data_IF_615822638206
#
_entry.id   IF_615822638206
#
_cell.length_a   1.000
_cell.length_b   1.000
_cell.length_c   1.000
_cell.angle_alpha   90.00
_cell.angle_beta   90.00
_cell.angle_gamma   90.00
#
_symmetry.space_group_name_H-M   'P 1'
#
loop_
_entity.id
_entity.type
_entity.pdbx_description
1 polymer ?
#
# COMPACT_ATOMS: atom_id res chain seq x y z
N UNK A 1 -8.97 8.50 8.66
CA UNK A 1 -8.45 8.67 7.30
C UNK A 1 -9.46 8.61 6.26
N UNK A 2 -10.01 9.43 5.73
CA UNK A 2 -11.12 9.84 4.53
C UNK A 2 -10.79 9.16 2.94
N UNK A 3 -10.93 8.27 2.57
CA UNK A 3 -10.52 7.58 1.21
C UNK A 3 -10.29 7.88 -0.16
N UNK A 4 -10.43 9.32 -0.07
CA UNK A 4 -10.62 10.36 -1.22
C UNK A 4 -9.14 10.97 -1.77
N UNK A 5 -8.46 11.34 -1.31
CA UNK A 5 -7.20 11.41 -1.93
C UNK A 5 -5.72 10.49 -1.22
N UNK A 6 -5.30 10.26 -2.53
CA UNK A 6 -3.58 9.54 -2.13
C UNK A 6 -2.48 10.32 -2.72
N UNK A 7 -1.37 11.06 -1.84
CA UNK A 7 0.21 11.56 -2.83
C UNK A 7 0.95 10.71 -1.78
N UNK A 8 1.66 10.02 -3.17
CA UNK A 8 2.85 8.88 -2.26
C UNK A 8 4.17 9.60 -3.25
N UNK A 9 5.37 9.58 -2.56
CA UNK A 9 6.42 9.52 -3.26
C UNK A 9 7.29 8.61 -2.69
N UNK A 10 7.47 7.87 -4.02
CA UNK A 10 9.13 6.65 -3.37
C UNK A 10 10.07 7.21 -3.86
N UNK A 11 10.94 6.61 -3.09
CA UNK A 11 12.28 7.25 -3.61
C UNK A 11 13.33 6.03 -2.83
N UNK A 12 14.22 5.73 -4.04
CA UNK A 12 15.95 5.06 -3.73
C UNK A 12 16.77 6.36 -4.28
N UNK A 13 17.75 6.08 -3.17
CA UNK A 13 18.75 7.16 -2.82
C UNK A 13 18.91 8.16 -3.97
N UNK A 14 18.38 9.33 -3.51
CA UNK A 14 18.26 10.74 -4.10
C UNK A 14 17.64 10.22 -5.63
N UNK A 15 16.70 9.42 -5.78
CA UNK A 15 15.98 9.85 -7.24
C UNK A 15 14.37 9.66 -7.07
N UNK A 16 13.59 9.83 -7.27
CA UNK A 16 12.20 9.42 -7.29
C UNK A 16 11.92 8.33 -7.76
N UNK A 17 11.23 7.84 -7.88
CA UNK A 17 10.86 6.49 -7.94
C UNK A 17 9.67 6.30 -8.90
N UNK A 18 8.57 6.38 -7.61
CA UNK A 18 7.58 6.77 -8.12
C UNK A 18 6.69 7.65 -7.40
N UNK A 19 6.13 8.40 -8.11
CA UNK A 19 4.91 9.50 -7.62
C UNK A 19 3.31 9.15 -8.40
N UNK A 20 2.73 9.49 -7.47
CA UNK A 20 1.24 8.43 -7.41
C UNK A 20 0.37 9.86 -6.65
N UNK A 21 -0.52 10.24 -7.39
CA UNK A 21 -1.85 11.27 -7.13
C UNK A 21 -3.16 9.78 -7.86
N UNK A 22 -3.97 9.58 -6.16
CA UNK A 22 -5.21 9.29 -6.92
C UNK A 22 -6.15 10.05 -5.79
N UNK A 23 -7.37 10.09 -6.69
CA UNK A 23 -9.15 11.39 -6.47
C UNK A 23 -9.92 10.88 -5.73
N UNK A 24 -9.71 9.38 -5.60
CA UNK A 24 -10.75 8.34 -5.37
C UNK A 24 -11.03 7.80 -7.10
N UNK A 25 -10.80 8.39 -7.88
CA UNK A 25 -11.38 7.72 -9.19
C UNK A 25 -10.45 7.45 -10.10
N UNK A 26 -9.45 8.25 -10.40
CA UNK A 26 -8.15 8.34 -11.53
C UNK A 26 -6.76 8.36 -10.69
N UNK A 27 -6.28 7.76 -11.28
CA UNK A 27 -4.52 7.26 -10.68
C UNK A 27 -3.77 8.26 -11.97
N UNK A 28 -3.30 9.18 -10.83
CA UNK A 28 -1.84 9.17 -12.01
C UNK A 28 -0.58 9.02 -11.73
N UNK A 29 0.02 8.52 -12.51
CA UNK A 29 1.33 8.09 -12.06
C UNK A 29 2.90 8.91 -12.96
N UNK A 30 3.68 8.91 -12.26
CA UNK A 30 5.25 8.99 -12.81
C UNK A 30 5.85 8.20 -12.35
N UNK A 31 6.93 7.33 -13.45
CA UNK A 31 7.74 6.07 -12.63
C UNK A 31 8.90 6.44 -13.11
N UNK A 32 9.90 6.14 -12.70
CA UNK A 32 11.22 5.73 -13.60
C UNK A 32 11.02 4.83 -14.18
N UNK A 33 12.09 4.64 -15.34
CA UNK A 33 12.28 3.99 -15.94
C UNK A 33 12.96 2.62 -15.65
N UNK A 34 13.56 2.56 -14.91
CA UNK A 34 14.87 2.00 -14.18
C UNK A 34 13.91 0.78 -13.21
N UNK A 35 12.68 1.35 -12.47
CA UNK A 35 11.36 0.73 -11.85
C UNK A 35 11.16 -0.53 -12.13
N UNK A 36 11.80 -1.73 -11.11
CA UNK A 36 11.05 -2.97 -11.88
C UNK A 36 9.44 -2.85 -12.10
N UNK A 37 9.41 -3.79 -12.90
CA UNK A 37 7.88 -3.78 -13.23
C UNK A 37 7.01 -4.41 -12.15
N UNK A 38 7.24 -5.31 -11.23
CA UNK A 38 6.50 -5.68 -10.29
C UNK A 38 6.08 -4.70 -9.48
N UNK A 39 6.88 -3.59 -9.30
CA UNK A 39 6.45 -1.99 -8.85
C UNK A 39 5.57 -1.52 -9.81
N UNK A 40 4.07 -2.02 -9.61
CA UNK A 40 3.54 -1.15 -10.58
C UNK A 40 2.66 -0.08 -9.63
N UNK A 41 2.38 1.17 -10.06
CA UNK A 41 1.78 2.04 -9.50
C UNK A 41 0.52 1.94 -8.93
N UNK A 42 -0.48 1.15 -9.79
CA UNK A 42 -1.73 0.80 -9.11
C UNK A 42 -1.67 -0.53 -8.40
N UNK A 43 -0.93 -1.35 -8.17
CA UNK A 43 -0.49 -2.15 -6.92
C UNK A 43 0.10 -1.50 -6.11
N UNK A 44 1.28 -0.58 -5.85
CA UNK A 44 1.40 0.44 -4.82
C UNK A 44 0.69 0.76 -4.48
N UNK A 45 -0.62 1.24 -5.36
CA UNK A 45 -1.72 2.16 -4.42
C UNK A 45 -2.92 1.32 -3.51
N UNK A 46 -2.41 -0.17 -4.44
CA UNK A 46 -3.81 -1.34 -3.60
C UNK A 46 -3.09 -1.62 -2.25
N UNK A 47 -1.43 -1.54 -2.55
CA UNK A 47 -0.68 -1.86 -0.97
C UNK A 47 -0.90 -0.68 0.33
N UNK A 48 -0.95 0.73 -0.59
CA UNK A 48 -1.15 1.62 0.55
C UNK A 48 -2.76 2.26 0.95
N UNK A 49 -3.47 1.54 0.53
CA UNK A 49 -5.21 1.02 0.67
C UNK A 49 -5.17 -0.18 1.96
N UNK A 50 -4.84 -0.60 1.57
CA UNK A 50 -4.31 -2.18 2.80
C UNK A 50 -3.78 -1.45 3.90
N UNK A 51 -2.85 -0.81 3.83
CA UNK A 51 -2.26 -0.18 5.01
C UNK A 51 -2.84 1.17 5.73
N UNK A 52 -3.31 2.05 4.98
CA UNK A 52 -4.32 2.93 5.53
C UNK A 52 -5.83 3.15 5.89
N UNK A 53 -6.41 2.50 5.13
CA UNK A 53 -8.05 2.30 5.11
C UNK A 53 -8.81 1.73 6.08
N UNK A 54 -9.62 2.14 6.86
CA UNK A 54 -9.95 0.80 7.36
C UNK A 54 -10.69 -0.60 7.17
N UNK A 55 -10.34 -1.27 7.80
CA UNK A 55 -10.22 -2.93 7.13
C UNK A 55 -11.31 -3.73 7.02
N UNK A 56 -12.63 -2.93 7.49
CA UNK A 56 -13.92 -2.98 7.62
C UNK A 56 -14.29 -3.24 6.16
N UNK A 57 -13.82 -1.10 5.89
CA UNK A 57 -14.42 -0.72 4.36
C UNK A 57 -13.33 -1.91 2.96
N UNK A 58 -12.33 -2.68 3.40
CA UNK A 58 -11.51 -3.17 2.87
C UNK A 58 -12.12 -4.56 2.58
N UNK A 59 -12.58 -5.53 3.34
CA UNK A 59 -13.08 -6.01 4.06
C UNK A 59 -14.71 -6.19 3.19
N UNK A 60 -15.25 -5.27 2.60
CA UNK A 60 -16.39 -5.28 1.88
C UNK A 60 -16.11 -5.05 0.57
N UNK A 61 -15.19 -4.87 -0.12
CA UNK A 61 -14.74 -4.46 -1.10
C UNK A 61 -13.75 -5.94 -1.90
N UNK A 62 -13.73 -6.87 -0.75
CA UNK A 62 -12.80 -7.92 -1.40
C UNK A 62 -13.51 -8.65 -2.36
N UNK A 63 -12.64 -8.87 -3.38
CA UNK A 63 -13.60 -9.88 -4.37
C UNK A 63 -13.46 -11.46 -3.66
N UNK A 64 -14.55 -12.67 -3.73
CA UNK A 64 -14.45 -14.25 -3.65
C UNK A 64 -12.84 -14.65 -3.22
N UNK A 65 -12.97 -15.21 -2.58
CA UNK A 65 -11.79 -16.48 -2.00
C UNK A 65 -10.62 -15.05 -1.47
N UNK A 66 -10.71 -14.00 -1.37
CA UNK A 66 -10.05 -13.22 -0.40
C UNK A 66 -10.07 -12.93 0.82
N UNK A 67 -9.52 -12.63 1.77
CA UNK A 67 -9.60 -12.58 3.10
C UNK A 67 -8.83 -11.90 4.01
N UNK A 68 -9.28 -10.53 4.40
CA UNK A 68 -8.40 -9.75 5.47
C UNK A 68 -8.71 -9.49 6.86
N UNK A 69 -7.36 -10.50 7.64
CA UNK A 69 -7.00 -10.36 8.90
C UNK A 69 -6.62 -9.02 9.40
N UNK A 70 -7.52 -8.29 10.89
CA UNK A 70 -6.72 -7.13 10.93
C UNK A 70 -6.51 -7.38 12.52
N UNK A 71 -5.32 -7.11 13.17
CA UNK A 71 -5.17 -6.82 14.96
C UNK A 71 -4.80 -5.38 14.57
N UNK A 72 -4.55 -5.11 16.02
CA UNK A 72 -3.99 -3.72 16.47
C UNK A 72 -2.70 -2.93 15.68
N UNK A 73 -1.50 -4.48 15.35
CA UNK A 73 -0.15 -4.20 15.69
C UNK A 73 0.08 -4.89 13.67
N UNK A 74 -1.01 -5.60 13.43
CA UNK A 74 -0.69 -6.14 12.02
C UNK A 74 -1.72 -6.63 11.13
N UNK A 75 -2.08 -6.40 9.64
CA UNK A 75 -3.35 -7.26 8.72
C UNK A 75 -2.15 -7.81 7.96
N UNK A 76 -3.20 -8.84 7.79
CA UNK A 76 -3.19 -10.25 6.51
C UNK A 76 -3.75 -10.46 5.79
N UNK A 77 -3.55 -10.42 4.59
CA UNK A 77 -4.33 -10.34 3.30
C UNK A 77 -4.40 -12.04 2.59
N UNK A 78 -5.14 -12.60 2.56
CA UNK A 78 -5.07 -13.81 2.45
C UNK A 78 -6.11 -14.45 0.52
N UNK A 79 -6.12 -15.11 -0.11
CA UNK A 79 -6.48 -15.63 -0.80
C UNK A 79 -6.35 -17.26 -1.07
N UNK A 80 -7.42 -17.56 -0.28
CA UNK A 80 -7.53 -19.00 0.34
C UNK A 80 -6.76 -19.28 1.51
N UNK A 81 -5.61 -20.12 1.32
CA UNK A 81 -4.87 -20.22 2.46
C UNK A 81 -3.46 -19.38 2.31
N UNK A 82 -3.39 -19.04 0.77
CA UNK A 82 -2.33 -18.18 0.49
C UNK A 82 -2.18 -16.82 1.32
N UNK A 83 -0.75 -16.66 2.40
CA UNK A 83 -0.41 -15.46 2.68
C UNK A 83 -0.03 -14.48 1.51
N UNK A 84 -0.66 -13.45 0.88
CA UNK A 84 -0.30 -12.75 -0.02
C UNK A 84 0.07 -11.50 0.53
N UNK A 85 -0.16 -10.42 1.76
CA UNK A 85 0.14 -9.14 2.25
C UNK A 85 0.54 -9.39 3.65
N UNK A 86 1.14 -8.60 4.07
CA UNK A 86 1.38 -8.67 5.29
C UNK A 86 1.71 -7.24 5.94
N UNK A 87 1.00 -6.31 6.70
CA UNK A 87 1.21 -5.17 6.98
C UNK A 87 1.34 -5.28 8.85
N UNK A 88 2.44 -4.45 8.90
CA UNK A 88 3.34 -4.86 10.34
C UNK A 88 2.99 -2.70 10.65
N UNK A 89 2.62 -2.85 11.52
CA UNK A 89 2.71 -1.09 12.22
C UNK A 89 3.98 -1.06 12.96
N UNK A 90 4.91 -0.58 12.91
CA UNK A 90 5.80 -0.62 13.79
C UNK A 90 5.72 1.00 14.55
N UNK A 91 5.24 1.35 14.09
CA UNK A 91 4.76 2.67 14.91
C UNK A 91 3.96 3.80 14.52
N UNK A 92 3.30 4.64 14.87
CA UNK A 92 2.45 5.91 14.41
C UNK A 92 2.46 6.14 13.41
N UNK A 93 3.64 6.03 12.47
CA UNK A 93 4.00 6.95 10.97
C UNK A 93 5.16 5.94 10.44
N UNK A 94 5.51 4.84 10.81
CA UNK A 94 6.12 3.88 10.53
C UNK A 94 5.51 2.31 10.19
N UNK A 95 5.24 2.02 9.05
CA UNK A 95 4.35 0.70 8.77
C UNK A 95 5.29 0.18 7.78
N UNK A 96 5.18 -1.23 7.51
CA UNK A 96 6.07 -2.21 6.65
C UNK A 96 5.06 -3.22 5.93
N UNK A 97 4.97 -3.32 4.54
CA UNK A 97 4.65 -3.83 4.42
C UNK A 97 5.30 -5.05 3.51
N UNK A 98 4.84 -6.75 3.38
CA UNK A 98 5.47 -7.54 2.26
C UNK A 98 4.71 -8.27 1.46
N UNK A 99 4.90 -7.77 0.56
CA UNK A 99 3.89 -8.57 -0.86
C UNK A 99 4.42 -10.19 -1.02
N UNK A 100 4.19 -11.15 -0.40
CA UNK A 100 4.90 -12.64 -0.61
C UNK A 100 4.86 -12.73 -2.18
N UNK A 101 3.69 -12.88 -3.16
CA UNK A 101 3.27 -13.18 -3.99
C UNK A 101 4.18 -12.33 -5.11
N UNK A 102 4.60 -11.21 -4.90
CA UNK A 102 5.32 -10.45 -5.61
C UNK A 102 6.97 -10.21 -5.40
N UNK A 103 7.39 -10.75 -4.33
CA UNK A 103 8.50 -11.30 -3.70
C UNK A 103 9.06 -9.11 -2.98
N UNK A 104 8.39 -8.32 -2.84
CA UNK A 104 9.06 -7.24 -2.54
C UNK A 104 8.25 -7.08 -1.00
N UNK A 105 9.13 -5.64 -0.33
CA UNK A 105 8.45 -4.97 0.83
C UNK A 105 8.91 -3.53 0.50
N UNK A 106 7.84 -3.08 1.40
CA UNK A 106 7.97 -1.72 0.86
C UNK A 106 8.02 -1.07 2.98
N UNK A 107 9.18 -0.22 2.80
CA UNK A 107 9.37 1.00 4.52
C UNK A 107 8.88 1.53 3.84
N UNK A 108 7.51 1.91 4.81
CA UNK A 108 6.42 3.23 4.50
C UNK A 108 6.73 4.35 5.65
N UNK A 109 6.93 5.22 5.40
CA UNK A 109 7.19 6.80 6.43
C UNK A 109 6.55 7.44 5.69
N UNK A 110 5.81 8.03 6.89
CA UNK A 110 4.51 8.70 6.41
C UNK A 110 5.14 10.46 7.00
N UNK A 111 5.76 11.44 6.30
CA UNK A 111 5.45 12.62 6.90
C UNK A 111 4.29 13.36 7.14
N UNK A 112 4.46 14.22 7.85
CA UNK A 112 3.45 15.60 7.72
C UNK A 112 2.47 15.96 6.98
N UNK A 113 1.82 15.86 6.69
CA UNK A 113 1.33 16.97 5.25
C UNK A 113 1.82 18.39 5.96
N UNK A 114 2.56 19.35 5.74
CA UNK A 114 2.45 20.41 6.22
C UNK A 114 1.12 21.34 5.91
N UNK A 115 0.89 22.26 7.44
CA UNK A 115 -0.54 22.79 7.05
C UNK A 115 -0.43 23.96 5.90
#
# INVERSE_FOLDING_TARGET
VDAHQVRLVMHQVGQSALKLRWDGSALVQSRAEWLPAALDGARVLADIQLVYWPAEQIQQALPAGWRLSAAPDQRQLRFGDELVVTVEYLGPRHQRLTHARYGYSLDIQSIEAGA
#
